data_IF_152796828424
#
_entry.id   IF_152796828424
#
_cell.length_a   1.000
_cell.length_b   1.000
_cell.length_c   1.000
_cell.angle_alpha   90.00
_cell.angle_beta   90.00
_cell.angle_gamma   90.00
#
_symmetry.space_group_name_H-M   'P 1'
#
loop_
_entity.id
_entity.type
_entity.pdbx_description
1 polymer ?
#
# COMPACT_ATOMS: atom_id res chain seq x y z
N UNK A 1 7.44 15.49 6.83
CA UNK A 1 5.57 15.18 7.65
C UNK A 1 4.96 13.74 8.17
N UNK A 2 5.26 13.22 6.51
CA UNK A 2 4.69 11.71 6.74
C UNK A 2 5.46 10.37 7.02
N UNK A 3 6.90 10.88 7.04
CA UNK A 3 7.80 9.58 7.13
C UNK A 3 8.55 9.92 8.30
N UNK A 4 8.52 8.66 9.37
CA UNK A 4 8.33 7.30 9.07
C UNK A 4 6.67 7.36 9.01
N UNK A 5 6.38 6.08 8.32
CA UNK A 5 4.95 6.08 8.20
C UNK A 5 4.26 5.31 7.25
N UNK A 6 2.95 5.35 6.73
CA UNK A 6 2.12 4.57 5.58
C UNK A 6 2.24 5.13 4.38
N UNK A 7 3.44 5.56 4.29
CA UNK A 7 3.43 6.35 2.91
C UNK A 7 4.45 5.66 2.05
N UNK A 8 4.31 5.52 0.78
CA UNK A 8 5.92 5.11 -0.10
C UNK A 8 5.76 6.54 -1.37
N UNK A 9 7.24 6.93 -1.72
CA UNK A 9 7.34 7.70 -2.36
C UNK A 9 7.90 7.32 -3.96
N UNK A 10 7.63 7.41 -4.81
CA UNK A 10 8.10 7.00 -6.39
C UNK A 10 9.14 8.42 -6.76
N UNK A 11 10.25 7.83 -6.82
CA UNK A 11 11.68 8.57 -6.75
C UNK A 11 12.09 8.22 -8.49
N UNK A 12 13.20 9.20 -9.01
CA UNK A 12 13.80 8.58 -9.89
C UNK A 12 14.87 8.19 -9.25
N UNK A 13 15.58 6.90 -9.86
CA UNK A 13 16.70 6.32 -9.69
C UNK A 13 18.12 7.02 -9.88
N UNK A 14 19.34 7.26 -9.32
CA UNK A 14 20.30 7.77 -9.28
C UNK A 14 20.69 7.02 -10.41
N UNK A 15 22.00 7.28 -11.72
CA UNK A 15 22.46 6.95 -12.91
C UNK A 15 23.25 5.53 -12.06
N UNK A 16 24.14 5.63 -11.32
CA UNK A 16 25.15 4.91 -11.12
C UNK A 16 23.95 3.53 -9.75
N UNK A 17 22.77 3.78 -9.74
CA UNK A 17 21.70 2.91 -8.35
C UNK A 17 22.54 1.43 -8.23
N UNK A 18 22.37 0.98 -7.20
CA UNK A 18 22.68 -0.75 -7.04
C UNK A 18 21.36 -1.20 -6.95
N UNK A 19 20.31 -0.45 -7.05
CA UNK A 19 18.86 -1.25 -7.19
C UNK A 19 18.72 -2.36 -7.98
N UNK A 20 18.52 -3.43 -8.08
CA UNK A 20 18.72 -4.39 -8.79
C UNK A 20 17.10 -4.23 -9.99
N UNK A 21 17.68 -4.63 -11.44
CA UNK A 21 16.53 -3.85 -12.28
C UNK A 21 14.90 -4.57 -12.17
N UNK A 22 14.84 -5.40 -11.54
CA UNK A 22 14.13 -7.02 -11.34
C UNK A 22 13.28 -5.59 -10.46
N UNK A 23 13.52 -5.66 -9.34
CA UNK A 23 12.46 -4.73 -8.45
C UNK A 23 11.48 -3.10 -9.25
N UNK A 24 12.61 -2.94 -9.95
CA UNK A 24 12.57 -1.63 -11.01
C UNK A 24 11.73 -1.97 -11.82
N UNK A 25 11.14 -3.28 -12.03
CA UNK A 25 10.73 -3.96 -13.54
C UNK A 25 10.78 -3.24 -14.79
N UNK A 26 12.91 -3.02 -14.71
CA UNK A 26 13.38 -2.53 -15.88
C UNK A 26 13.10 -0.86 -15.97
N UNK A 27 12.48 -0.28 -14.82
CA UNK A 27 12.06 1.27 -14.93
C UNK A 27 13.12 2.04 -14.33
N UNK A 28 13.51 3.43 -14.57
CA UNK A 28 14.08 4.00 -14.33
C UNK A 28 13.64 4.91 -12.35
N UNK A 29 12.49 4.01 -12.35
CA UNK A 29 11.97 5.10 -10.74
C UNK A 29 11.55 3.55 -9.85
N UNK A 30 12.08 3.88 -8.87
CA UNK A 30 11.86 3.26 -7.39
C UNK A 30 10.99 3.38 -6.56
N UNK A 31 9.60 2.78 -5.59
CA UNK A 31 9.13 3.03 -4.82
C UNK A 31 9.91 2.74 -3.65
N UNK A 32 9.78 3.90 -2.49
CA UNK A 32 10.99 3.82 -1.11
C UNK A 32 9.71 4.23 -0.32
N UNK A 33 9.74 3.37 0.67
CA UNK A 33 9.16 3.53 2.24
C UNK A 33 9.67 3.73 3.55
N UNK A 34 9.77 4.31 3.88
CA UNK A 34 9.94 4.38 5.96
C UNK A 34 8.89 4.42 6.76
N UNK A 35 8.91 3.00 7.04
CA UNK A 35 7.84 2.31 7.72
C UNK A 35 8.58 2.98 9.28
N UNK A 36 7.04 3.06 9.70
CA UNK A 36 7.08 3.49 11.37
C UNK A 36 7.21 2.51 12.32
N UNK A 37 6.73 1.12 11.92
CA UNK A 37 6.65 0.13 12.78
C UNK A 37 8.03 -0.09 13.54
N UNK A 38 8.36 -0.40 14.67
CA UNK A 38 9.27 -0.49 15.87
C UNK A 38 10.41 -1.94 15.55
N UNK A 39 9.64 -3.43 15.36
CA UNK A 39 10.27 -3.89 14.35
C UNK A 39 11.27 -4.01 13.44
N UNK A 40 10.55 -3.52 12.47
CA UNK A 40 11.10 -3.53 11.20
C UNK A 40 12.27 -2.28 11.37
N UNK A 41 11.78 -1.01 12.39
CA UNK A 41 13.20 -0.25 12.03
C UNK A 41 14.57 -0.37 13.02
N UNK A 42 13.93 -2.08 14.02
CA UNK A 42 14.92 -2.47 14.64
C UNK A 42 15.81 -3.47 13.38
N UNK A 43 15.23 -3.91 12.24
CA UNK A 43 15.92 -4.77 11.43
C UNK A 43 16.86 -3.37 10.64
N UNK A 44 16.23 -2.95 10.23
CA UNK A 44 16.38 -2.17 9.01
C UNK A 44 17.98 -1.10 9.97
N UNK A 45 18.03 -1.17 11.04
CA UNK A 45 19.02 -0.68 11.28
C UNK A 45 20.36 -1.60 11.71
N UNK A 46 20.25 -2.87 11.96
CA UNK A 46 20.97 -3.87 11.67
C UNK A 46 21.59 -4.18 10.59
N UNK A 47 21.10 -3.44 8.73
CA UNK A 47 21.61 -4.02 7.84
C UNK A 47 21.64 -2.90 7.38
N UNK A 48 23.11 -2.63 6.35
CA UNK A 48 23.25 -1.71 5.57
C UNK A 48 22.89 -1.47 3.86
N UNK A 49 21.58 -2.48 3.98
CA UNK A 49 20.82 -2.41 3.03
C UNK A 49 19.64 -2.40 2.72
N UNK A 50 18.66 -1.42 1.78
CA UNK A 50 17.40 -1.72 1.35
C UNK A 50 16.94 -2.61 1.42
N UNK A 51 15.83 -3.36 1.71
CA UNK A 51 14.58 -4.55 1.58
C UNK A 51 13.56 -4.31 0.52
N UNK A 52 13.17 -4.89 -0.54
CA UNK A 52 12.36 -5.58 -1.32
C UNK A 52 11.33 -6.03 -0.53
N UNK A 53 10.47 -5.47 -0.14
CA UNK A 53 9.21 -6.29 0.45
C UNK A 53 7.91 -5.95 -0.29
N UNK A 54 7.39 -7.34 -1.09
CA UNK A 54 5.44 -6.95 -1.09
C UNK A 54 5.08 -7.18 0.14
N UNK A 55 3.30 -7.21 -0.80
CA UNK A 55 2.55 -7.72 0.54
C UNK A 55 2.52 -9.08 1.07
N UNK A 56 2.31 -9.31 2.18
CA UNK A 56 2.67 -10.66 2.65
C UNK A 56 1.15 -11.65 2.74
N UNK A 57 0.89 -11.70 1.61
CA UNK A 57 0.20 -12.37 0.71
C UNK A 57 -0.34 -12.85 -0.78
N UNK A 58 -1.05 -14.15 -1.39
CA UNK A 58 -1.04 -14.76 -2.28
C UNK A 58 -1.47 -13.49 -3.15
N UNK A 59 -1.18 -13.05 -4.56
CA UNK A 59 -1.64 -12.67 -5.43
C UNK A 59 -2.70 -11.99 -5.56
N UNK A 60 -3.46 -11.04 -5.89
CA UNK A 60 -4.73 -11.03 -5.56
C UNK A 60 -5.81 -11.35 -4.35
N UNK A 61 -4.98 -11.78 -3.27
CA UNK A 61 -5.47 -11.73 -2.20
C UNK A 61 -6.03 -10.54 -1.35
N UNK A 62 -6.60 -10.20 -0.01
CA UNK A 62 -6.64 -9.59 1.09
C UNK A 62 -5.40 -9.66 1.42
N UNK A 63 -5.00 -8.23 1.70
CA UNK A 63 -3.71 -8.15 2.71
C UNK A 63 -3.52 -8.55 4.57
N UNK A 64 -2.96 -9.61 4.54
CA UNK A 64 -3.21 -9.88 6.05
C UNK A 64 -2.99 -8.67 7.18
N UNK A 65 -3.18 -8.96 7.73
CA UNK A 65 -3.23 -7.74 9.22
C UNK A 65 -2.80 -8.14 10.65
N UNK A 66 -2.43 -9.74 10.67
CA UNK A 66 -1.56 -10.11 11.48
C UNK A 66 -0.70 -11.39 11.79
N UNK A 67 0.14 -11.76 12.48
CA UNK A 67 1.01 -12.76 11.89
C UNK A 67 0.14 -14.22 11.64
N UNK A 68 -1.17 -14.07 12.36
CA UNK A 68 -1.63 -15.57 11.98
C UNK A 68 -2.21 -15.53 10.96
N UNK A 69 -2.42 -14.67 10.21
CA UNK A 69 -3.36 -14.04 8.21
C UNK A 69 -2.64 -14.75 7.83
N UNK A 70 -0.77 -14.10 7.85
CA UNK A 70 0.24 -15.28 7.28
C UNK A 70 0.44 -16.11 7.22
N UNK A 71 0.44 -16.78 8.38
CA UNK A 71 0.32 -18.29 8.65
C UNK A 71 -0.88 -19.38 8.10
N UNK A 72 -1.89 -18.54 7.84
CA UNK A 72 -2.64 -19.47 7.49
C UNK A 72 -2.74 -19.35 6.11
N UNK A 73 -2.41 -18.17 5.54
CA UNK A 73 -1.99 -17.52 3.72
C UNK A 73 -1.07 -18.91 3.34
N UNK A 74 0.01 -19.07 3.89
CA UNK A 74 1.42 -19.49 3.50
C UNK A 74 1.90 -21.04 4.51
N UNK A 75 1.08 -20.97 5.54
CA UNK A 75 1.39 -22.24 5.94
C UNK A 75 3.22 -22.61 6.26
N UNK A 76 3.27 -23.57 5.85
CA UNK A 76 4.97 -24.30 6.04
C UNK A 76 6.01 -23.59 5.20
N UNK A 77 5.20 -22.43 3.90
CA UNK A 77 6.48 -22.52 2.83
C UNK A 77 6.78 -21.16 3.24
N UNK A 78 6.51 -19.85 3.98
CA UNK A 78 7.11 -19.60 5.27
C UNK A 78 8.18 -20.03 6.39
N UNK A 79 9.03 -19.67 6.74
CA UNK A 79 9.69 -20.00 7.45
C UNK A 79 9.90 -19.17 9.04
N UNK A 80 9.79 -18.36 8.61
CA UNK A 80 9.80 -17.12 10.04
C UNK A 80 8.63 -16.37 9.49
N UNK A 81 8.26 -16.18 10.70
CA UNK A 81 7.02 -14.75 10.88
C UNK A 81 7.26 -14.11 12.22
N UNK A 82 8.02 -12.96 11.98
CA UNK A 82 7.73 -12.16 13.17
C UNK A 82 6.56 -11.59 13.80
N UNK A 83 6.46 -11.46 15.14
CA UNK A 83 5.24 -11.16 15.92
C UNK A 83 5.11 -9.59 16.19
N UNK A 84 4.35 -9.25 15.33
CA UNK A 84 4.49 -7.31 15.41
C UNK A 84 3.44 -6.95 16.01
N UNK A 85 2.42 -7.87 16.51
CA UNK A 85 0.89 -7.54 16.87
C UNK A 85 0.29 -7.32 15.42
N UNK A 86 -0.79 -6.70 15.57
CA UNK A 86 -1.92 -6.25 14.41
C UNK A 86 -1.92 -5.30 13.84
N UNK A 87 -2.12 -4.77 12.21
CA UNK A 87 -2.27 -3.82 11.82
C UNK A 87 -2.84 -2.50 12.04
N UNK A 88 -2.76 -1.68 12.63
CA UNK A 88 -3.55 -0.50 12.58
C UNK A 88 -4.10 0.19 12.00
N UNK A 89 -3.49 -0.17 11.09
CA UNK A 89 -5.18 0.78 9.57
C UNK A 89 -5.50 -0.61 8.98
N UNK A 90 -4.91 -1.23 8.46
CA UNK A 90 -5.58 -2.44 7.84
C UNK A 90 -5.25 -2.12 6.50
N UNK A 91 -4.64 -0.85 5.94
CA UNK A 91 -4.57 -0.43 4.48
C UNK A 91 -3.21 -0.72 4.38
N UNK A 92 -2.98 -0.57 2.72
CA UNK A 92 -1.90 -0.46 2.08
C UNK A 92 -1.11 0.72 2.57
N UNK A 93 0.23 1.26 2.18
CA UNK A 93 0.73 2.46 2.12
C UNK A 93 -0.03 3.73 0.82
N UNK A 94 0.00 4.72 1.21
CA UNK A 94 -0.32 5.91 0.20
C UNK A 94 0.94 6.07 -0.64
N UNK A 95 0.54 5.72 -2.11
CA UNK A 95 2.09 5.88 -2.83
C UNK A 95 1.42 7.20 -3.00
N UNK A 96 2.47 8.14 -3.45
CA UNK A 96 3.04 9.57 -4.14
C UNK A 96 3.94 9.02 -5.25
N UNK A 97 3.58 10.04 -5.88
CA UNK A 97 4.58 10.22 -7.02
C UNK A 97 5.25 11.33 -6.36
N UNK A 98 6.84 11.24 -7.12
CA UNK A 98 7.47 12.96 -6.72
C UNK A 98 7.97 13.22 -7.86
N UNK A 99 7.76 12.28 -9.31
CA UNK A 99 8.33 12.66 -10.17
C UNK A 99 7.49 13.68 -11.14
N UNK A 100 8.25 14.44 -11.73
CA UNK A 100 7.43 15.58 -12.58
C UNK A 100 6.09 16.18 -11.31
N UNK A 101 5.10 16.40 -12.25
CA UNK A 101 3.80 16.94 -11.01
C UNK A 101 3.47 15.63 -9.95
N UNK A 102 3.94 16.25 -8.48
CA UNK A 102 3.64 15.13 -7.73
C UNK A 102 1.90 15.36 -7.95
N UNK A 103 2.00 13.42 -7.53
CA UNK A 103 0.32 13.24 -8.08
C UNK A 103 -0.08 11.44 -6.29
N UNK A 104 -1.48 11.59 -5.83
CA UNK A 104 -1.53 10.51 -5.28
C UNK A 104 -1.81 9.37 -6.56
N UNK A 105 -0.86 8.41 -6.69
CA UNK A 105 -1.21 6.99 -7.29
C UNK A 105 -2.03 5.63 -6.64
N UNK A 106 -1.86 6.20 -5.43
CA UNK A 106 -2.79 5.08 -4.56
C UNK A 106 -2.66 5.25 -3.70
N UNK A 107 -4.44 5.42 -3.14
CA UNK A 107 -4.88 5.37 -1.57
C UNK A 107 -4.64 4.96 -0.48
N UNK A 108 -4.03 5.38 0.40
CA UNK A 108 -4.25 4.14 1.86
C UNK A 108 -4.74 5.12 2.80
N UNK A 109 -3.83 4.48 3.95
CA UNK A 109 -4.21 4.89 5.66
C UNK A 109 -4.19 6.35 5.87
N UNK A 110 -3.39 7.48 4.44
CA UNK A 110 -3.31 8.56 5.06
C UNK A 110 -4.74 9.54 4.24
N UNK A 111 -5.32 10.51 5.08
CA UNK A 111 -6.34 11.26 4.61
C UNK A 111 -5.33 11.97 3.14
N UNK A 112 -6.15 11.86 2.00
CA UNK A 112 -5.84 12.48 0.98
C UNK A 112 -6.15 14.11 0.80
N UNK A 113 -6.65 14.36 1.54
CA UNK A 113 -6.71 15.83 1.40
C UNK A 113 -6.02 16.60 2.31
N UNK A 114 -5.17 16.03 3.20
CA UNK A 114 -4.01 16.60 4.00
C UNK A 114 -3.21 16.93 3.31
N UNK A 115 -3.35 15.64 2.23
CA UNK A 115 -1.93 15.37 1.17
C UNK A 115 -2.02 15.90 0.24
N UNK A 116 -3.12 16.31 -0.29
CA UNK A 116 -3.58 17.47 -1.47
C UNK A 116 -3.40 18.55 -1.10
N UNK A 117 -3.88 19.17 0.11
CA UNK A 117 -2.85 20.51 1.05
C UNK A 117 -1.56 21.16 1.12
N UNK A 118 -0.56 19.69 1.21
CA UNK A 118 0.56 19.89 1.24
C UNK A 118 1.26 19.49 0.21
N UNK A 119 0.64 19.04 -0.96
CA UNK A 119 1.08 18.86 -2.56
C UNK A 119 0.47 20.44 -3.33
N UNK A 120 -0.04 21.26 -2.97
CA UNK A 120 -0.80 22.25 -3.21
C UNK A 120 0.16 23.31 -3.11
N UNK A 121 0.42 23.32 -1.61
CA UNK A 121 1.65 24.68 -0.69
C UNK A 121 3.05 24.29 -1.15
N UNK A 122 3.29 23.14 -2.32
CA UNK A 122 4.27 22.75 -2.87
C UNK A 122 4.50 24.00 -4.15
N UNK A 123 5.19 24.79 -5.06
CA UNK A 123 5.31 25.90 -5.83
C UNK A 123 5.75 24.93 -7.01
N UNK A 124 5.85 23.37 -6.99
CA UNK A 124 6.43 22.60 -7.90
C UNK A 124 5.37 22.72 -9.21
N UNK A 125 5.74 23.69 -10.38
CA UNK A 125 5.22 23.54 -11.66
C UNK A 125 5.01 23.09 -12.71
N UNK A 126 5.18 21.33 -12.62
CA UNK A 126 6.32 20.86 -13.50
C UNK A 126 4.88 19.88 -14.35
N UNK A 127 4.79 19.86 -15.99
CA UNK A 127 3.26 19.73 -16.50
C UNK A 127 3.54 18.13 -16.56
N UNK A 128 4.10 17.59 -16.04
CA UNK A 128 4.14 16.09 -16.84
C UNK A 128 3.71 15.01 -15.64
N UNK A 129 2.35 14.39 -15.95
CA UNK A 129 1.71 13.31 -15.90
C UNK A 129 2.47 12.21 -15.81
N UNK A 130 3.28 10.69 -14.87
CA UNK A 130 3.69 9.89 -15.63
C UNK A 130 2.57 8.85 -15.19
N UNK A 131 2.86 7.80 -16.24
CA UNK A 131 1.73 7.07 -16.10
C UNK A 131 2.35 5.42 -15.72
N UNK A 132 2.12 5.12 -14.34
CA UNK A 132 2.91 4.26 -13.44
C UNK A 132 2.61 3.44 -13.09
N UNK A 133 2.36 1.63 -13.88
CA UNK A 133 1.81 0.39 -13.62
C UNK A 133 1.91 0.91 -11.50
N UNK A 134 1.06 0.37 -10.93
CA UNK A 134 1.56 0.44 -9.28
C UNK A 134 0.74 -1.10 -8.89
N UNK A 135 1.47 -1.63 -7.92
CA UNK A 135 0.75 -3.02 -7.07
C UNK A 135 -0.33 -2.32 -6.63
N UNK A 136 -2.09 -2.92 -6.60
CA UNK A 136 -3.11 -2.47 -6.79
C UNK A 136 -3.88 -1.71 -7.91
N UNK A 137 -3.64 -1.72 -8.90
CA UNK A 137 -4.00 -1.01 -10.17
C UNK A 137 -4.36 -2.13 -10.86
N UNK A 138 -4.34 -2.95 -10.85
CA UNK A 138 -4.82 -4.45 -11.30
C UNK A 138 -6.24 -4.38 -11.50
N UNK A 139 -7.25 -4.55 -12.20
CA UNK A 139 -8.66 -5.19 -12.31
C UNK A 139 -8.98 -6.22 -11.42
N UNK A 140 -8.45 -6.89 -11.08
CA UNK A 140 -8.64 -8.31 -9.84
C UNK A 140 -7.12 -7.74 -8.52
N UNK A 141 -7.64 -6.92 -8.09
CA UNK A 141 -6.89 -6.99 -6.33
C UNK A 141 -7.66 -6.62 -5.36
N UNK A 142 -6.73 -7.17 -4.22
CA UNK A 142 -7.46 -6.93 -3.26
C UNK A 142 -9.39 -7.87 -3.27
N UNK A 143 -9.26 -8.69 -4.04
CA UNK A 143 -10.63 -9.64 -4.27
C UNK A 143 -11.47 -10.11 -2.90
N UNK A 144 -12.11 -10.54 -2.11
CA UNK A 144 -12.08 -11.23 -1.34
C UNK A 144 -13.03 -13.06 -2.11
N UNK A 145 -12.80 -13.14 -3.35
CA UNK A 145 -12.81 -14.31 -3.94
C UNK A 145 -14.65 -14.80 -3.89
N UNK A 146 -15.33 -13.78 -3.21
CA UNK A 146 -16.86 -14.05 -3.60
C UNK A 146 -17.44 -12.61 -3.72
N UNK A 147 -19.06 -13.07 -4.98
CA UNK A 147 -19.22 -11.88 -5.29
C UNK A 147 -19.77 -10.77 -4.88
N UNK A 148 -19.59 -9.54 -5.03
CA UNK A 148 -20.40 -8.68 -4.50
C UNK A 148 -21.26 -7.87 -5.10
N UNK A 149 -22.54 -7.19 -4.76
CA UNK A 149 -23.17 -6.35 -4.91
C UNK A 149 -22.92 -5.08 -4.24
N UNK A 150 -22.82 -4.19 -5.51
CA UNK A 150 -22.53 -2.90 -4.73
C UNK A 150 -24.08 -1.79 -4.34
N UNK A 151 -24.03 -0.86 -3.73
CA UNK A 151 -25.06 0.48 -3.93
C UNK A 151 -26.46 -0.02 -3.75
N UNK A 152 -26.35 -1.71 -3.19
CA UNK A 152 -27.70 -2.59 -2.66
C UNK A 152 -28.52 -1.85 -2.04
N UNK A 153 -30.30 -1.69 -2.35
CA UNK A 153 -30.69 -1.13 -0.83
C UNK A 153 -31.08 -2.39 -0.10
N UNK A 154 -31.50 -3.52 -0.67
CA UNK A 154 -31.74 -5.13 0.13
C UNK A 154 -30.70 -6.12 0.00
N UNK A 155 -30.50 -6.61 0.65
CA UNK A 155 -29.78 -8.00 0.49
C UNK A 155 -30.78 -9.48 0.51
N UNK A 156 -30.70 -9.62 -0.37
CA UNK A 156 -30.76 -11.21 -0.55
C UNK A 156 -30.54 -12.16 0.65
N UNK A 157 -31.55 -13.36 0.48
CA UNK A 157 -31.74 -14.42 1.92
C UNK A 157 -29.80 -14.76 2.22
N UNK A 158 -29.54 -14.95 0.95
CA UNK A 158 -28.09 -15.64 1.10
C UNK A 158 -27.09 -14.94 0.92
N UNK A 159 -27.04 -13.42 1.41
CA UNK A 159 -26.10 -12.39 1.33
C UNK A 159 -25.91 -11.37 2.14
N UNK A 160 -24.88 -11.26 3.00
CA UNK A 160 -24.27 -10.19 4.08
C UNK A 160 -24.46 -9.04 3.18
N UNK A 161 -25.07 -8.71 4.41
CA UNK A 161 -25.35 -6.93 4.14
C UNK A 161 -24.49 -6.09 5.28
N UNK A 162 -23.32 -5.52 4.18
CA UNK A 162 -22.77 -4.75 4.58
C UNK A 162 -23.50 -3.06 4.54
N UNK A 163 -23.41 -2.18 5.83
CA UNK A 163 -23.25 -0.69 5.81
C UNK A 163 -22.69 0.00 6.23
N UNK A 164 -21.84 0.99 5.65
CA UNK A 164 -20.89 1.73 6.05
C UNK A 164 -21.24 3.11 6.77
N UNK A 165 -22.46 2.76 6.59
CA UNK A 165 -23.38 4.21 7.70
C UNK A 165 -23.95 3.79 8.05
N UNK A 166 -24.79 3.94 9.65
CA UNK A 166 -26.16 3.56 10.40
C UNK A 166 -27.22 4.09 9.47
N UNK A 167 -28.51 3.84 8.69
CA UNK A 167 -29.76 3.85 8.09
C UNK A 167 -30.05 5.28 9.66
N UNK A 168 -30.48 6.37 9.24
CA UNK A 168 -31.01 7.36 9.71
C UNK A 168 -32.62 6.93 10.01
N UNK A 169 -32.74 6.47 11.12
CA UNK A 169 -34.24 6.15 11.00
C UNK A 169 -35.12 7.21 10.91
N UNK A 170 -36.07 7.08 10.14
CA UNK A 170 -36.99 8.08 9.61
C UNK A 170 -37.91 7.93 11.07
#
# INVERSE_FOLDING_TARGET
>A
KFCPGPISFVLKLKKKSRVSKIITNNSNLVAVRFPSHHLTRKILKEIDYPLAAPSANISSSISPVSKQDVIDEFGNKIKFVLEGGSSKVGLESTIINLVGKPNILRLGGIDSKTIYEFIKSSKNNQKRELNVKMPGSSKLHYSPGIPMRLNVKKNNDDEAFILIRKRKKK
#
